data_IF_728486114023
#
_entry.id   IF_728486114023
#
_cell.length_a   1.000
_cell.length_b   1.000
_cell.length_c   1.000
_cell.angle_alpha   90.00
_cell.angle_beta   90.00
_cell.angle_gamma   90.00
#
_symmetry.space_group_name_H-M   'P 1'
#
loop_
_entity.id
_entity.type
_entity.pdbx_description
1 polymer ?
#
# COMPACT_ATOMS: atom_id res chain seq x y z
N UNK A 1 -1.23 16.40 -5.57
CA UNK A 1 -2.31 15.80 -5.73
C UNK A 1 -2.65 14.53 -6.39
N UNK A 2 -2.74 13.38 -6.32
CA UNK A 2 -2.86 12.23 -7.26
C UNK A 2 -4.49 12.68 -7.38
N UNK A 3 -5.10 12.03 -8.94
CA UNK A 3 -6.16 12.80 -9.73
C UNK A 3 -7.44 12.25 -8.77
N UNK A 4 -7.16 11.05 -8.00
CA UNK A 4 -8.03 9.94 -7.27
C UNK A 4 -8.58 11.17 -6.16
N UNK A 5 -7.05 11.36 -4.98
CA UNK A 5 -7.53 11.63 -3.93
C UNK A 5 -8.60 12.81 -4.41
N UNK A 6 -8.87 13.79 -5.49
CA UNK A 6 -9.89 14.39 -5.87
C UNK A 6 -10.97 13.94 -6.17
N UNK A 7 -11.25 12.90 -6.86
CA UNK A 7 -12.18 12.56 -7.53
C UNK A 7 -13.20 11.23 -6.54
N UNK A 8 -12.30 10.94 -5.38
CA UNK A 8 -12.91 9.57 -4.60
C UNK A 8 -13.47 10.26 -2.87
N UNK A 9 -14.30 10.73 -2.80
CA UNK A 9 -14.33 11.77 -1.54
C UNK A 9 -13.80 10.69 -0.05
N UNK A 10 -14.26 9.46 -0.07
CA UNK A 10 -14.42 8.71 1.18
C UNK A 10 -12.76 8.36 1.17
N UNK A 11 -12.44 8.36 2.18
CA UNK A 11 -10.88 8.41 2.22
C UNK A 11 -10.88 6.65 2.70
N UNK A 12 -12.29 5.85 3.22
CA UNK A 12 -12.30 4.42 3.08
C UNK A 12 -12.07 3.77 1.87
N UNK A 13 -12.91 4.26 0.86
CA UNK A 13 -12.96 4.34 -0.73
C UNK A 13 -11.77 3.99 -1.64
N UNK A 14 -10.97 5.15 -1.27
CA UNK A 14 -9.70 5.52 -1.72
C UNK A 14 -9.08 5.13 -2.11
N UNK A 15 -9.03 3.57 -0.64
CA UNK A 15 -7.88 2.67 -0.47
C UNK A 15 -7.88 1.55 -1.30
N UNK A 16 -9.68 1.35 -2.31
CA UNK A 16 -9.86 0.17 -2.81
C UNK A 16 -10.02 0.33 -4.43
N UNK A 17 -9.85 1.85 -4.74
CA UNK A 17 -9.44 2.62 -5.91
C UNK A 17 -8.09 1.88 -6.83
N UNK A 18 -7.86 1.73 -7.69
CA UNK A 18 -6.86 1.24 -8.67
C UNK A 18 -6.75 2.56 -9.42
N UNK A 19 -5.23 3.11 -9.42
CA UNK A 19 -4.03 3.94 -9.51
C UNK A 19 -3.77 3.58 -10.66
N UNK A 20 -4.09 3.79 -11.99
CA UNK A 20 -3.35 3.65 -12.91
C UNK A 20 -1.94 4.25 -13.61
N UNK A 21 -1.41 4.98 -12.87
CA UNK A 21 -0.31 5.23 -12.76
C UNK A 21 0.02 4.32 -11.75
N UNK A 22 -0.46 3.77 -10.31
CA UNK A 22 0.31 3.17 -9.69
C UNK A 22 0.60 1.65 -10.00
N UNK A 23 -0.71 1.18 -10.90
CA UNK A 23 -0.30 0.05 -11.78
C UNK A 23 0.68 -0.51 -12.22
N UNK A 24 0.70 0.64 -13.09
CA UNK A 24 1.69 0.67 -14.13
C UNK A 24 3.33 0.91 -13.16
N UNK A 25 3.18 1.41 -12.60
CA UNK A 25 4.73 1.80 -11.72
C UNK A 25 4.77 0.31 -11.08
N UNK A 26 4.02 -0.34 -10.59
CA UNK A 26 3.90 -1.69 -9.91
C UNK A 26 4.20 -3.24 -10.89
N UNK A 27 3.60 -2.77 -12.69
CA UNK A 27 3.74 -3.70 -13.21
C UNK A 27 5.19 -3.46 -13.59
N UNK A 28 6.06 -2.44 -13.43
CA UNK A 28 7.03 -1.98 -14.07
C UNK A 28 8.21 -2.88 -13.55
N UNK A 29 8.16 -2.80 -12.22
CA UNK A 29 8.85 -4.24 -11.46
C UNK A 29 8.68 -5.41 -11.60
N UNK A 30 8.12 -5.82 -12.16
CA UNK A 30 7.51 -7.58 -12.82
C UNK A 30 8.43 -8.32 -13.52
N UNK A 31 9.98 -7.27 -14.26
CA UNK A 31 10.83 -7.81 -14.81
C UNK A 31 11.69 -8.65 -14.41
N UNK A 32 12.18 -10.42 -15.59
CA UNK A 32 13.65 -10.39 -14.83
C UNK A 32 14.78 -9.40 -14.31
N UNK A 33 14.32 -8.26 -15.06
CA UNK A 33 15.60 -7.16 -14.82
C UNK A 33 15.76 -6.73 -13.08
N UNK A 34 14.29 -6.82 -12.80
CA UNK A 34 14.57 -7.07 -10.75
C UNK A 34 15.00 -7.73 -10.27
N UNK A 35 14.84 -9.36 -10.37
CA UNK A 35 15.48 -10.15 -9.78
C UNK A 35 17.03 -10.11 -10.23
N UNK A 36 17.11 -9.53 -11.15
CA UNK A 36 18.81 -9.51 -11.48
C UNK A 36 19.57 -8.18 -10.60
N UNK A 37 18.59 -7.32 -10.97
CA UNK A 37 18.98 -6.35 -9.87
C UNK A 37 19.37 -6.32 -8.18
N UNK A 38 18.42 -7.06 -7.58
CA UNK A 38 18.20 -7.78 -6.45
C UNK A 38 19.50 -8.49 -6.32
N UNK A 39 20.22 -9.45 -7.24
CA UNK A 39 20.80 -10.29 -6.96
C UNK A 39 22.64 -9.36 -7.31
N UNK A 40 22.63 -8.62 -8.58
CA UNK A 40 23.83 -8.25 -8.87
C UNK A 40 23.92 -6.55 -8.49
N UNK A 41 22.88 -5.79 -8.12
CA UNK A 41 22.79 -4.34 -8.16
C UNK A 41 22.25 -4.21 -6.58
N UNK A 42 22.51 -4.44 -5.65
CA UNK A 42 21.64 -4.57 -4.39
C UNK A 42 20.71 -2.97 -4.11
N UNK A 43 22.34 -2.15 -4.48
CA UNK A 43 22.46 -0.71 -4.27
C UNK A 43 21.57 -0.10 -4.58
N UNK A 44 21.17 -0.39 -6.31
CA UNK A 44 20.42 0.36 -6.93
C UNK A 44 18.94 0.00 -6.45
N UNK A 45 19.08 -1.60 -6.22
CA UNK A 45 17.58 -1.67 -6.04
C UNK A 45 16.84 -0.94 -5.14
N UNK A 46 17.83 -0.76 -3.94
CA UNK A 46 17.29 -0.51 -2.85
C UNK A 46 17.16 1.54 -2.56
N UNK A 47 17.87 1.98 -3.24
CA UNK A 47 18.00 3.48 -3.78
C UNK A 47 16.31 3.48 -4.58
N UNK A 48 16.19 2.49 -5.51
CA UNK A 48 14.79 2.68 -6.03
C UNK A 48 13.71 2.59 -5.23
N UNK A 49 13.93 1.39 -4.48
CA UNK A 49 13.09 0.65 -3.81
C UNK A 49 12.64 1.94 -2.39
N UNK A 50 13.54 2.72 -1.77
CA UNK A 50 13.51 4.04 -1.03
C UNK A 50 12.27 5.15 -1.75
N UNK A 51 12.69 5.22 -3.07
CA UNK A 51 12.52 6.37 -3.71
C UNK A 51 10.42 6.02 -3.48
N UNK A 52 10.43 4.45 -4.59
CA UNK A 52 9.40 4.24 -4.39
C UNK A 52 8.23 4.30 -2.96
N UNK A 53 9.14 3.61 -2.05
CA UNK A 53 8.54 3.59 -1.11
C UNK A 53 8.11 5.18 -0.67
N UNK A 54 9.01 6.23 -0.70
CA UNK A 54 8.62 7.37 0.18
C UNK A 54 7.48 8.18 -0.79
N UNK A 55 7.66 7.92 -1.78
CA UNK A 55 6.15 8.65 -2.84
C UNK A 55 4.95 7.64 -2.58
N UNK A 56 4.95 6.69 -2.62
CA UNK A 56 3.49 5.44 -2.22
C UNK A 56 3.21 6.32 -0.68
N UNK A 57 4.39 6.41 0.50
CA UNK A 57 4.05 7.04 1.85
C UNK A 57 3.31 8.27 1.67
N UNK A 58 3.84 9.15 0.68
CA UNK A 58 3.11 10.40 0.72
C UNK A 58 1.67 10.54 0.43
N UNK A 59 1.00 9.39 -0.51
CA UNK A 59 -0.32 9.09 -1.07
C UNK A 59 -0.98 8.34 0.02
N UNK A 60 -0.67 7.62 0.89
CA UNK A 60 -0.70 7.01 2.15
C UNK A 60 -1.24 7.97 3.36
N UNK A 61 -0.04 8.86 3.05
CA UNK A 61 -0.44 10.08 4.59
C UNK A 61 -0.88 11.07 4.17
N UNK A 62 -1.41 11.35 2.54
CA UNK A 62 -2.57 12.66 2.32
C UNK A 62 -4.25 11.74 3.08
N UNK A 63 -4.45 10.39 2.48
CA UNK A 63 -5.56 9.44 2.46
C UNK A 63 -5.59 9.45 3.88
N UNK A 64 -4.80 9.37 4.60
CA UNK A 64 -4.67 9.49 6.13
C UNK A 64 -5.31 10.31 6.76
N UNK A 65 -4.84 11.63 6.21
CA UNK A 65 -5.02 12.87 6.66
C UNK A 65 -6.50 13.22 6.46
N UNK A 66 -7.32 12.92 5.31
CA UNK A 66 -8.66 12.76 5.01
C UNK A 66 -9.83 12.25 5.57
N UNK A 67 -8.85 10.73 6.04
CA UNK A 67 -9.92 9.98 6.73
C UNK A 67 -10.17 10.51 8.30
N UNK A 68 -9.01 11.00 8.76
CA UNK A 68 -8.74 11.57 10.12
C UNK A 68 -9.94 12.82 10.11
N UNK A 69 -9.84 13.99 9.48
CA UNK A 69 -11.04 14.58 8.95
C UNK A 69 -12.37 14.37 8.69
N UNK A 70 -12.50 13.04 8.18
CA UNK A 70 -13.85 12.66 7.90
C UNK A 70 -14.06 11.79 9.28
N UNK A 71 -13.38 11.33 10.38
CA UNK A 71 -13.60 10.48 11.17
C UNK A 71 -13.90 9.13 11.17
N UNK A 72 -13.07 8.83 10.01
CA UNK A 72 -13.41 7.61 9.65
C UNK A 72 -11.54 6.99 10.00
N UNK A 73 -10.83 7.45 10.30
CA UNK A 73 -9.58 6.97 10.79
C UNK A 73 -8.86 7.27 12.12
N UNK A 74 -8.68 6.47 12.72
CA UNK A 74 -8.27 6.70 14.21
C UNK A 74 -6.77 8.00 14.37
N UNK A 75 -6.74 8.62 15.01
CA UNK A 75 -5.73 9.23 15.65
C UNK A 75 -4.79 8.98 16.44
N UNK A 76 -4.47 7.95 16.98
CA UNK A 76 -4.00 7.47 18.10
C UNK A 76 -2.61 6.41 17.24
N UNK A 77 -2.13 6.52 16.33
CA UNK A 77 -0.96 6.21 15.13
C UNK A 77 -0.21 7.14 14.81
N UNK A 78 0.66 6.42 14.62
CA UNK A 78 1.63 7.64 13.95
C UNK A 78 1.78 7.07 12.49
N UNK A 79 1.18 8.40 11.59
CA UNK A 79 0.36 8.15 9.46
C UNK A 79 1.67 7.57 9.16
N UNK A 80 3.16 7.88 9.16
CA UNK A 80 3.99 7.96 8.87
C UNK A 80 4.79 6.55 8.99
N UNK A 81 4.90 5.73 10.35
CA UNK A 81 4.89 4.64 10.20
C UNK A 81 4.08 3.72 9.95
N UNK A 82 2.48 3.82 9.94
CA UNK A 82 2.00 3.25 9.56
C UNK A 82 1.87 3.04 7.77
N UNK A 83 2.15 3.84 7.37
CA UNK A 83 2.35 4.10 5.55
C UNK A 83 3.36 3.31 5.43
N UNK A 84 4.42 3.48 6.06
CA UNK A 84 5.78 2.83 5.41
C UNK A 84 5.57 1.13 5.85
N UNK A 85 5.14 0.53 6.99
CA UNK A 85 4.59 -0.73 7.07
C UNK A 85 3.49 -1.27 6.02
N UNK A 86 2.33 -0.31 5.85
CA UNK A 86 2.06 -0.77 4.76
C UNK A 86 2.72 -1.04 3.40
N UNK A 87 3.42 -0.55 3.11
CA UNK A 87 4.09 -0.54 1.59
C UNK A 87 4.94 -1.28 1.63
N UNK A 88 5.51 -1.84 2.75
CA UNK A 88 6.42 -2.99 3.44
C UNK A 88 5.83 -4.39 2.85
N UNK A 89 4.87 -4.74 3.64
CA UNK A 89 3.85 -5.59 3.91
C UNK A 89 3.60 -6.27 2.81
N UNK A 90 2.96 -4.47 1.33
CA UNK A 90 2.76 -4.87 -0.08
C UNK A 90 3.60 -5.69 -0.75
N UNK A 91 4.73 -5.02 -0.23
CA UNK A 91 5.98 -5.41 -1.40
C UNK A 91 7.00 -6.19 -1.12
N UNK A 92 6.77 -7.24 0.24
CA UNK A 92 6.93 -8.77 0.46
C UNK A 92 6.50 -9.76 0.07
N UNK A 93 5.62 -9.56 -0.50
CA UNK A 93 5.20 -11.13 -1.14
C UNK A 93 6.06 -11.48 -1.40
N UNK A 94 7.03 -11.00 -3.01
CA UNK A 94 8.51 -11.49 -3.69
C UNK A 94 9.77 -12.28 -3.40
N UNK A 95 9.25 -11.39 -2.44
CA UNK A 95 11.23 -11.88 -1.07
C UNK A 95 10.49 -12.66 -0.28
N UNK A 96 9.16 -13.44 -0.03
CA UNK A 96 9.45 -13.93 1.57
C UNK A 96 9.29 -15.33 1.30
N UNK A 97 10.12 -15.95 2.17
CA UNK A 97 10.78 -17.36 2.42
C UNK A 97 9.42 -17.78 2.87
N UNK A 98 8.53 -17.63 3.49
CA UNK A 98 7.27 -18.16 3.97
C UNK A 98 5.86 -17.98 3.44
N UNK A 99 5.39 -17.67 2.08
CA UNK A 99 4.82 -17.45 1.79
C UNK A 99 4.67 -18.62 0.38
N UNK A 100 4.39 -19.30 0.24
CA UNK A 100 3.95 -20.86 -0.46
C UNK A 100 3.15 -20.01 -2.03
N UNK A 101 3.66 -19.57 -2.72
CA UNK A 101 3.64 -18.84 -3.88
C UNK A 101 2.32 -19.96 -4.80
N UNK A 102 3.19 -21.40 -4.57
CA UNK A 102 1.91 -22.63 -5.35
C UNK A 102 0.74 -22.33 -4.56
N UNK A 103 0.40 -22.14 -3.08
CA UNK A 103 -1.24 -21.88 -2.40
C UNK A 103 -1.65 -20.34 -2.03
N UNK A 104 -0.67 -19.64 -2.21
CA UNK A 104 -1.14 -17.83 -1.73
C UNK A 104 -1.14 -17.52 -3.31
N UNK A 105 -1.76 -17.16 -3.78
CA UNK A 105 -2.08 -15.96 -5.18
C UNK A 105 -1.87 -14.45 -4.43
N UNK A 106 -1.20 -14.13 -5.32
CA UNK A 106 -0.58 -12.31 -5.04
C UNK A 106 -1.52 -11.70 -4.94
N UNK A 107 -2.75 -11.89 -5.56
CA UNK A 107 -4.17 -10.81 -5.05
C UNK A 107 -4.79 -10.99 -3.97
N UNK A 108 -4.89 -12.43 -3.77
CA UNK A 108 -5.14 -12.66 -1.70
C UNK A 108 -4.15 -12.22 -1.12
N UNK A 109 -3.13 -12.61 -1.05
CA UNK A 109 -2.31 -12.20 -0.64
C UNK A 109 -2.19 -10.11 -0.39
N UNK A 110 -2.27 -9.71 -1.25
CA UNK A 110 -2.23 -8.05 -1.58
C UNK A 110 -3.93 -7.65 -0.80
N UNK A 111 -4.78 -8.66 -1.06
CA UNK A 111 -6.57 -7.92 -0.29
C UNK A 111 -6.11 -8.34 0.92
N UNK A 112 -5.76 -9.25 1.23
CA UNK A 112 -5.36 -9.47 3.05
C UNK A 112 -4.55 -8.58 3.92
N UNK A 113 -3.51 -8.13 3.73
CA UNK A 113 -2.73 -6.79 3.86
C UNK A 113 -3.21 -5.43 4.01
N UNK A 114 -4.55 -5.66 2.56
CA UNK A 114 -5.20 -4.57 2.45
C UNK A 114 -6.04 -4.55 3.82
N UNK A 115 -6.97 -5.40 3.86
CA UNK A 115 -7.73 -5.88 5.44
C UNK A 115 -7.29 -5.62 6.40
N UNK A 116 -6.06 -6.32 6.88
CA UNK A 116 -5.51 -5.96 7.95
C UNK A 116 -4.77 -4.65 8.22
N UNK A 117 -4.74 -4.01 7.52
CA UNK A 117 -4.18 -2.22 7.59
C UNK A 117 -5.58 -1.87 7.81
N UNK A 118 -6.26 -1.70 6.86
CA UNK A 118 -7.30 -0.71 7.01
C UNK A 118 -8.03 -1.19 8.40
N UNK A 119 -8.66 -2.49 8.98
CA UNK A 119 -8.74 -3.12 10.13
C UNK A 119 -8.04 -2.54 11.21
N UNK A 120 -6.89 -1.94 11.25
CA UNK A 120 -5.46 -1.30 12.12
C UNK A 120 -6.28 0.09 12.61
N UNK A 121 -6.78 0.43 11.07
CA UNK A 121 -6.69 2.11 11.25
C UNK A 121 -8.00 3.09 11.34
N UNK A 122 -9.06 1.93 11.09
CA UNK A 122 -10.37 2.26 11.03
C UNK A 122 -11.13 2.50 12.44
N UNK A 123 -11.92 3.43 12.62
CA UNK A 123 -13.10 3.68 13.50
C UNK A 123 -14.46 2.70 13.65
N UNK A 124 -14.94 3.03 14.20
CA UNK A 124 -16.59 1.82 14.04
C UNK A 124 -17.24 2.89 13.21
N UNK A 125 -16.92 3.70 12.81
CA UNK A 125 -17.80 4.78 11.89
C UNK A 125 -16.91 4.19 10.27
N UNK A 126 -15.70 4.42 10.25
CA UNK A 126 -14.55 3.85 9.21
C UNK A 126 -15.51 2.40 8.73
N UNK A 127 -15.42 1.09 9.61
CA UNK A 127 -15.56 -0.25 9.37
C UNK A 127 -16.70 -0.28 8.83
N UNK A 128 -18.16 0.92 9.31
CA UNK A 128 -19.08 0.69 8.54
C UNK A 128 -19.17 0.79 7.05
N UNK A 129 -18.01 1.74 6.60
CA UNK A 129 -17.67 1.65 5.15
C UNK A 129 -17.00 0.42 4.69
N UNK A 130 -16.33 -0.29 5.34
CA UNK A 130 -15.72 -1.34 5.46
C UNK A 130 -16.57 -2.52 4.74
N UNK A 131 -17.36 -2.29 5.91
CA UNK A 131 -18.63 -3.70 5.30
C UNK A 131 -19.00 -3.39 4.51
N UNK A 132 -19.05 -2.69 3.46
CA UNK A 132 -19.76 -2.40 2.25
C UNK A 132 -19.20 -3.50 1.19
#
# INVERSE_FOLDING_TARGET
MQKLDVEVENAVERMFCRDEQMEKAVSSNKSMMIKQLIKYYPAIFNKHMINFSEKFSEVLLHNIAKGREQGYYCDDFNAEIYSKLFVQLMMSYDSSPIIEHEKVEREAFNHEVMMLYMNAITTEKGKEVLKI
#
